data_IF_895534123316
#
_entry.id   IF_895534123316
#
_cell.length_a   1.000
_cell.length_b   1.000
_cell.length_c   1.000
_cell.angle_alpha   90.00
_cell.angle_beta   90.00
_cell.angle_gamma   90.00
#
_symmetry.space_group_name_H-M   'P 1'
#
loop_
_entity.id
_entity.type
_entity.pdbx_description
1 polymer ?
#
# COMPACT_ATOMS: atom_id res chain seq x y z
N UNK A 1 7.84 -27.49 -5.63
CA UNK A 1 8.78 -27.74 -4.30
C UNK A 1 8.78 -25.86 -3.87
N UNK A 2 8.45 -25.38 -2.84
CA UNK A 2 8.40 -24.70 -2.47
C UNK A 2 9.76 -24.02 -1.86
N UNK A 3 10.01 -23.07 -2.17
CA UNK A 3 11.61 -22.56 -1.67
C UNK A 3 11.60 -22.09 0.08
N UNK A 4 12.20 -22.78 0.82
CA UNK A 4 12.46 -22.39 2.37
C UNK A 4 13.58 -22.22 2.52
N UNK A 5 13.89 -20.99 3.40
CA UNK A 5 15.05 -20.87 4.29
C UNK A 5 15.71 -21.66 5.39
N UNK A 6 17.14 -21.65 5.08
CA UNK A 6 17.80 -22.55 5.49
C UNK A 6 18.68 -22.10 6.43
N UNK A 7 18.61 -22.00 8.10
CA UNK A 7 19.65 -21.62 9.15
C UNK A 7 20.97 -21.62 9.09
N UNK A 8 21.82 -21.06 9.72
CA UNK A 8 23.10 -21.94 9.84
C UNK A 8 23.52 -23.07 10.18
N UNK A 9 22.84 -23.56 10.45
CA UNK A 9 22.81 -24.86 10.96
C UNK A 9 22.00 -26.32 10.08
N UNK A 10 21.42 -25.40 8.83
CA UNK A 10 21.12 -26.59 8.01
C UNK A 10 19.47 -26.76 8.53
N UNK A 11 18.74 -26.05 9.01
CA UNK A 11 17.32 -26.51 9.62
C UNK A 11 16.70 -25.49 8.98
N UNK A 12 15.39 -26.36 8.07
CA UNK A 12 14.41 -25.23 7.63
C UNK A 12 13.46 -24.63 8.71
N UNK A 13 13.58 -23.28 8.37
CA UNK A 13 12.73 -22.11 9.37
C UNK A 13 11.62 -21.49 9.10
N UNK A 14 10.75 -22.39 7.64
CA UNK A 14 9.58 -22.38 6.88
C UNK A 14 9.39 -21.63 5.50
N UNK A 15 8.47 -20.96 4.46
CA UNK A 15 8.53 -21.12 3.57
C UNK A 15 9.37 -19.79 2.99
N UNK A 16 9.58 -19.39 2.07
CA UNK A 16 10.04 -18.25 1.29
C UNK A 16 8.39 -17.45 0.98
N UNK A 17 8.58 -16.50 1.69
CA UNK A 17 7.58 -15.32 0.55
C UNK A 17 8.31 -14.89 0.06
N UNK A 18 8.30 -14.74 -1.40
CA UNK A 18 9.11 -14.03 -2.59
C UNK A 18 8.28 -12.46 -2.66
N UNK A 19 8.79 -11.54 -2.05
CA UNK A 19 8.05 -10.56 -1.98
C UNK A 19 8.70 -10.46 -3.55
N UNK A 20 7.75 -9.64 -4.16
CA UNK A 20 8.10 -8.36 -5.96
C UNK A 20 8.58 -7.54 -5.74
N UNK A 21 9.70 -7.27 -6.92
CA UNK A 21 9.74 -5.98 -7.14
C UNK A 21 8.64 -4.46 -6.78
N UNK A 22 9.70 -3.76 -5.93
CA UNK A 22 8.13 -3.01 -5.84
C UNK A 22 7.90 -2.23 -7.32
N UNK A 23 6.17 -2.46 -7.36
CA UNK A 23 5.93 -1.42 -8.33
C UNK A 23 4.91 -0.11 -8.52
N UNK A 24 5.03 1.10 -8.74
CA UNK A 24 4.94 2.53 -8.93
C UNK A 24 3.30 2.48 -8.68
N UNK A 25 2.19 2.20 -7.92
CA UNK A 25 1.26 2.24 -7.75
C UNK A 25 0.13 3.30 -8.31
N UNK A 26 1.08 4.80 -7.80
CA UNK A 26 0.17 5.91 -8.03
C UNK A 26 1.54 7.29 -7.53
N UNK A 27 1.51 8.12 -8.65
CA UNK A 27 2.60 9.36 -8.55
C UNK A 27 2.13 10.83 -8.27
N UNK A 28 2.55 11.63 -7.94
CA UNK A 28 2.84 12.61 -7.91
C UNK A 28 1.03 13.43 -7.69
N UNK A 29 0.60 12.45 -6.50
CA UNK A 29 -0.48 13.14 -5.66
C UNK A 29 -0.14 14.22 -4.96
N UNK A 30 -1.16 15.24 -5.55
CA UNK A 30 -0.39 17.15 -4.64
C UNK A 30 -2.23 17.04 -4.11
N UNK A 31 -3.17 16.44 -3.47
CA UNK A 31 -4.29 16.34 -2.79
C UNK A 31 -5.23 14.77 -2.59
N UNK A 32 -6.08 15.38 -1.34
CA UNK A 32 -6.95 13.83 -1.10
C UNK A 32 -7.67 13.66 -2.24
N UNK A 33 -7.98 12.45 -2.14
CA UNK A 33 -8.76 11.78 -3.45
C UNK A 33 -10.29 12.37 -3.40
N UNK A 34 -11.09 12.47 -4.00
CA UNK A 34 -12.19 13.30 -3.89
C UNK A 34 -12.97 12.27 -3.52
N UNK A 35 -12.94 11.22 -4.37
CA UNK A 35 -13.72 10.32 -4.86
C UNK A 35 -12.83 8.59 -4.47
N UNK A 36 -13.71 7.74 -4.86
CA UNK A 36 -13.28 6.10 -4.83
C UNK A 36 -12.74 5.84 -5.99
N UNK A 37 -11.94 5.33 -6.66
CA UNK A 37 -11.49 4.59 -8.23
C UNK A 37 -12.86 4.05 -8.29
N UNK A 38 -13.16 4.26 -10.04
CA UNK A 38 -14.39 3.66 -10.73
C UNK A 38 -14.29 2.58 -11.69
N UNK A 39 -12.75 2.23 -11.96
CA UNK A 39 -12.26 1.12 -13.08
C UNK A 39 -11.26 0.07 -11.99
N UNK A 40 -11.67 -1.69 -12.32
CA UNK A 40 -10.62 -2.34 -11.76
C UNK A 40 -9.11 -2.21 -12.07
N UNK A 41 -9.19 -1.44 -13.14
CA UNK A 41 -7.45 -1.29 -14.12
C UNK A 41 -6.90 -0.28 -12.98
N UNK A 42 -7.47 0.83 -12.49
CA UNK A 42 -6.86 1.69 -11.56
C UNK A 42 -6.28 1.43 -10.36
N UNK A 43 -6.37 -0.80 -9.86
CA UNK A 43 -6.10 -0.95 -8.77
C UNK A 43 -4.44 -2.01 -8.92
N UNK A 44 -4.00 -2.53 -8.04
CA UNK A 44 -3.02 -3.15 -8.04
C UNK A 44 -3.47 -4.80 -8.18
N UNK A 45 -3.02 -5.49 -9.05
CA UNK A 45 -3.66 -6.94 -9.33
C UNK A 45 -2.95 -7.98 -7.95
N UNK A 46 -3.71 -8.47 -7.34
CA UNK A 46 -2.76 -9.07 -6.42
C UNK A 46 -3.39 -10.95 -6.50
N UNK A 47 -3.61 -11.20 -7.53
CA UNK A 47 -3.95 -12.60 -8.11
C UNK A 47 -2.55 -13.37 -7.74
N UNK A 48 -2.54 -14.63 -7.11
CA UNK A 48 -1.73 -15.21 -6.13
C UNK A 48 -0.90 -14.92 -5.28
N UNK A 49 -1.54 -13.87 -4.59
CA UNK A 49 -0.46 -13.76 -3.30
C UNK A 49 -1.67 -13.25 -2.13
N UNK A 50 -0.78 -13.41 -1.22
CA UNK A 50 -1.65 -12.96 -0.04
C UNK A 50 -1.97 -11.97 0.46
N UNK A 51 -0.82 -11.35 0.64
CA UNK A 51 -0.76 -9.72 1.13
C UNK A 51 -0.09 -8.88 0.03
N UNK A 52 -0.63 -7.58 0.05
CA UNK A 52 -0.34 -6.27 -0.75
C UNK A 52 0.88 -5.65 0.65
N UNK A 53 2.00 -4.88 0.37
CA UNK A 53 2.74 -4.10 1.31
C UNK A 53 2.57 -2.41 0.11
N UNK A 54 1.96 -1.29 0.42
CA UNK A 54 1.98 -0.03 0.14
C UNK A 54 3.30 0.18 1.24
N UNK A 55 4.47 1.07 0.17
CA UNK A 55 5.02 2.40 1.20
C UNK A 55 4.92 3.21 -0.01
N UNK A 56 4.71 4.35 1.07
CA UNK A 56 3.85 5.69 0.96
C UNK A 56 4.95 6.82 0.71
N UNK A 57 5.74 7.05 -0.34
CA UNK A 57 7.24 7.97 -0.21
C UNK A 57 6.36 9.45 0.03
N UNK A 58 6.86 10.20 1.23
CA UNK A 58 5.85 11.35 1.48
C UNK A 58 7.25 12.44 1.15
N UNK A 59 8.66 11.88 0.87
CA UNK A 59 9.83 12.84 0.49
C UNK A 59 9.64 14.25 -0.15
N UNK A 60 9.00 14.27 -0.80
CA UNK A 60 8.52 15.46 -1.98
C UNK A 60 7.33 16.28 -1.15
N UNK A 61 7.18 15.93 -0.09
CA UNK A 61 5.83 16.82 0.56
C UNK A 61 6.73 17.91 1.33
N UNK A 62 6.05 19.37 1.21
CA UNK A 62 6.91 20.07 2.91
C UNK A 62 5.26 20.67 3.93
N UNK A 63 6.40 20.45 5.22
CA UNK A 63 5.36 20.52 6.21
C UNK A 63 4.01 19.27 6.36
N UNK A 64 4.54 18.34 5.90
CA UNK A 64 3.24 17.31 6.06
C UNK A 64 3.08 16.83 7.58
N UNK A 65 1.78 17.35 8.12
CA UNK A 65 1.62 17.06 9.74
C UNK A 65 0.34 15.85 9.71
N UNK A 66 -0.19 15.56 8.40
CA UNK A 66 -1.10 14.41 9.09
C UNK A 66 -1.65 13.74 7.73
N UNK A 67 -1.56 12.35 7.61
CA UNK A 67 -1.80 11.43 6.55
C UNK A 67 -2.81 10.44 6.58
N UNK A 68 -3.97 10.08 6.47
CA UNK A 68 -4.58 9.46 6.68
C UNK A 68 -4.72 8.07 4.71
N UNK A 69 -4.74 7.28 5.07
CA UNK A 69 -4.88 6.59 3.98
C UNK A 69 -5.57 5.27 4.20
N UNK A 70 -6.33 4.46 3.15
CA UNK A 70 -7.69 3.86 3.11
C UNK A 70 -7.49 3.07 1.80
N UNK A 71 -7.30 1.57 2.51
CA UNK A 71 -7.37 0.30 1.82
C UNK A 71 -8.48 0.15 1.25
N UNK A 72 -8.94 0.35 -0.06
CA UNK A 72 -9.52 -0.25 -1.21
C UNK A 72 -9.84 -1.44 -1.60
N UNK A 73 -10.56 -2.86 -1.69
CA UNK A 73 -11.08 -4.12 -2.32
C UNK A 73 -12.06 -3.93 -3.25
N UNK A 74 -11.56 -4.54 -4.74
CA UNK A 74 -12.63 -3.85 -5.33
C UNK A 74 -13.13 -5.54 -5.47
N UNK A 75 -14.48 -5.21 -5.35
CA UNK A 75 -15.78 -6.07 -5.89
C UNK A 75 -16.20 -6.77 -7.13
N UNK A 76 -16.12 -7.71 -7.60
CA UNK A 76 -16.71 -7.95 -9.22
C UNK A 76 -18.04 -7.82 -9.23
N UNK A 77 -18.40 -8.67 -8.27
CA UNK A 77 -19.76 -8.27 -8.50
C UNK A 77 -20.59 -7.46 -8.69
N UNK A 78 -20.26 -6.34 -7.92
CA UNK A 78 -20.67 -5.32 -7.41
C UNK A 78 -20.23 -3.81 -8.22
N UNK A 79 -19.31 -4.40 -8.99
CA UNK A 79 -18.26 -3.62 -10.28
C UNK A 79 -18.14 -1.98 -9.35
N UNK A 80 -17.61 -2.52 -8.13
CA UNK A 80 -16.85 -1.10 -7.20
C UNK A 80 -15.93 -1.58 -6.38
N UNK A 81 -15.30 -0.71 -5.87
CA UNK A 81 -14.36 -0.36 -4.44
C UNK A 81 -15.20 0.03 -3.25
N UNK A 82 -14.67 -1.62 -2.22
CA UNK A 82 -15.06 -1.36 -0.73
C UNK A 82 -14.26 -0.89 0.19
N UNK A 83 -14.75 0.16 1.15
CA UNK A 83 -13.86 0.23 1.98
C UNK A 83 -13.04 -0.75 2.71
N UNK A 84 -11.80 -0.87 3.13
CA UNK A 84 -11.05 -2.15 3.88
C UNK A 84 -10.44 -1.01 4.98
N UNK A 85 -9.27 -1.81 5.46
CA UNK A 85 -8.52 -1.15 6.36
C UNK A 85 -7.77 0.56 6.05
N UNK A 86 -7.96 1.25 7.32
CA UNK A 86 -7.36 2.88 7.10
C UNK A 86 -6.41 2.79 8.33
N UNK A 87 -5.48 4.04 7.94
CA UNK A 87 -4.51 4.23 8.73
C UNK A 87 -4.13 5.47 8.77
N UNK A 88 -3.88 6.06 9.55
CA UNK A 88 -3.49 7.50 9.67
C UNK A 88 -2.24 7.55 10.52
N UNK A 89 -1.57 8.45 10.12
CA UNK A 89 -0.28 9.14 10.59
C UNK A 89 -0.04 10.52 11.11
N UNK A 90 -0.10 10.58 11.99
CA UNK A 90 0.55 11.83 12.55
C UNK A 90 2.05 12.44 12.38
N UNK A 91 2.43 13.89 12.71
CA UNK A 91 3.49 14.49 13.01
C UNK A 91 4.63 13.88 12.64
N UNK A 92 4.50 13.20 14.12
CA UNK A 92 5.26 12.53 14.98
C UNK A 92 5.91 11.41 14.59
N UNK A 93 4.78 10.54 13.44
CA UNK A 93 5.00 9.31 13.22
C UNK A 93 5.67 9.69 11.67
N UNK A 94 5.32 10.70 10.94
CA UNK A 94 5.91 11.17 9.40
C UNK A 94 7.15 11.70 9.57
N UNK A 95 7.43 12.31 10.71
CA UNK A 95 9.00 12.79 11.26
C UNK A 95 9.49 11.78 11.18
N UNK A 96 9.29 10.17 12.29
CA UNK A 96 10.16 9.80 12.21
C UNK A 96 11.02 8.55 11.26
N UNK A 97 9.59 8.29 10.17
CA UNK A 97 9.15 7.76 9.15
C UNK A 97 8.89 8.55 7.78
N UNK A 98 9.73 8.63 7.03
CA UNK A 98 9.34 9.35 5.96
C UNK A 98 8.65 8.42 4.84
N UNK A 99 8.43 7.60 4.79
CA UNK A 99 8.05 6.43 4.07
C UNK A 99 7.31 5.77 5.00
N UNK A 100 5.78 5.80 5.40
CA UNK A 100 4.89 5.15 5.86
C UNK A 100 4.36 4.37 5.30
N UNK A 101 3.98 2.91 5.90
CA UNK A 101 3.56 1.89 5.07
C UNK A 101 2.19 1.43 5.58
N UNK A 102 0.97 0.93 5.00
CA UNK A 102 0.27 -0.06 4.90
C UNK A 102 0.65 -1.18 4.66
N UNK A 103 0.47 -2.57 5.19
CA UNK A 103 0.22 -4.36 4.47
C UNK A 103 -1.01 -4.34 4.66
N UNK A 104 -1.47 -5.12 4.03
CA UNK A 104 -3.11 -5.69 4.44
C UNK A 104 -3.33 -7.08 3.57
N UNK A 105 -3.72 -8.25 4.19
CA UNK A 105 -4.16 -9.48 3.41
C UNK A 105 -5.15 -9.23 2.55
N UNK A 106 -4.54 -9.37 1.57
CA UNK A 106 -5.71 -8.94 -0.10
C UNK A 106 -6.09 -10.60 -0.45
N UNK A 107 -5.44 -11.90 -0.33
CA UNK A 107 -5.99 -12.96 -0.57
C UNK A 107 -6.20 -13.26 -2.67
N UNK A 108 -5.51 -12.57 -3.43
CA UNK A 108 -5.75 -12.26 -4.28
C UNK A 108 -6.70 -11.33 -5.03
N UNK A 109 -7.44 -10.41 -4.02
CA UNK A 109 -8.54 -9.48 -4.04
C UNK A 109 -7.63 -8.39 -5.30
N UNK A 110 -7.99 -7.91 -6.40
CA UNK A 110 -7.70 -6.22 -6.71
C UNK A 110 -7.50 -5.28 -5.73
N UNK A 111 -6.87 -4.38 -5.74
CA UNK A 111 -6.83 -3.29 -4.25
C UNK A 111 -6.54 -1.76 -4.54
N UNK A 112 -6.32 -1.02 -3.95
CA UNK A 112 -6.78 0.31 -4.54
C UNK A 112 -6.07 0.97 -2.99
N UNK A 113 -4.92 2.02 -3.03
CA UNK A 113 -4.37 2.90 -1.98
C UNK A 113 -5.40 4.13 -1.75
N UNK A 114 -6.13 4.32 -1.55
CA UNK A 114 -6.60 5.82 -1.75
C UNK A 114 -5.91 7.13 -0.26
N UNK A 115 -5.63 8.01 -1.10
CA UNK A 115 -5.60 9.07 0.14
C UNK A 115 -6.46 9.56 0.17
N UNK A 116 -7.06 9.50 1.49
CA UNK A 116 -8.58 10.03 2.01
C UNK A 116 -8.09 11.56 2.47
N UNK A 117 -6.79 12.08 3.24
CA UNK A 117 -6.72 13.12 3.70
C UNK A 117 -5.44 13.38 3.86
N UNK A 118 -4.98 14.38 3.83
CA UNK A 118 -3.55 15.24 4.28
C UNK A 118 -3.56 16.52 4.47
N UNK A 119 -2.77 16.89 5.48
CA UNK A 119 -2.10 18.35 5.73
C UNK A 119 -0.74 18.74 5.44
N UNK A 120 -0.72 19.27 4.41
CA UNK A 120 1.02 19.92 4.14
C UNK A 120 0.85 21.30 3.53
N UNK A 121 1.72 22.06 3.65
CA UNK A 121 2.26 23.19 2.78
C UNK A 121 2.25 22.43 1.25
N UNK A 122 2.90 21.92 1.16
CA UNK A 122 2.76 21.20 -0.48
C UNK A 122 3.10 20.03 -0.44
N UNK A 123 1.93 19.54 -0.67
CA UNK A 123 1.57 17.59 -0.87
C UNK A 123 2.53 17.11 -2.08
N UNK A 124 3.25 16.27 -2.10
CA UNK A 124 3.70 15.44 -3.38
C UNK A 124 3.63 14.14 -2.89
N UNK A 125 3.27 13.06 -2.75
CA UNK A 125 2.65 11.87 -2.70
C UNK A 125 3.22 10.56 -3.89
N UNK A 126 4.12 9.51 -3.82
CA UNK A 126 4.75 8.46 -4.58
C UNK A 126 4.00 7.23 -3.42
N UNK A 127 3.36 6.48 -4.08
CA UNK A 127 3.24 5.03 -3.85
C UNK A 127 3.70 3.54 -4.52
N UNK A 128 4.53 3.10 -3.91
CA UNK A 128 4.96 2.04 -4.60
C UNK A 128 3.74 0.47 -3.72
N UNK A 129 3.84 -0.70 -4.05
CA UNK A 129 3.28 -1.70 -3.74
C UNK A 129 4.44 -2.95 -3.91
N UNK A 130 3.70 -3.65 -2.95
CA UNK A 130 5.05 -5.27 -3.26
C UNK A 130 3.89 -6.27 -3.14
N UNK A 131 3.80 -7.41 -3.21
CA UNK A 131 3.48 -8.50 -3.39
C UNK A 131 3.81 -9.52 -2.57
N UNK A 132 3.22 -10.21 -1.50
CA UNK A 132 3.76 -11.49 -0.83
C UNK A 132 2.69 -12.39 -1.01
#
# INVERSE_FOLDING_TARGET
MTNVRIDSQGVPKGPVYEETTPILHRSGLTAADPSDPTSVSEGVDCTGYRNVRFDVDTSGSTDLTALTVQLLVWDATAAKYFRGGERSFDEEELAANPIPSLEAEVRGATVFLKLVSATATSLSISVYASLS
#
